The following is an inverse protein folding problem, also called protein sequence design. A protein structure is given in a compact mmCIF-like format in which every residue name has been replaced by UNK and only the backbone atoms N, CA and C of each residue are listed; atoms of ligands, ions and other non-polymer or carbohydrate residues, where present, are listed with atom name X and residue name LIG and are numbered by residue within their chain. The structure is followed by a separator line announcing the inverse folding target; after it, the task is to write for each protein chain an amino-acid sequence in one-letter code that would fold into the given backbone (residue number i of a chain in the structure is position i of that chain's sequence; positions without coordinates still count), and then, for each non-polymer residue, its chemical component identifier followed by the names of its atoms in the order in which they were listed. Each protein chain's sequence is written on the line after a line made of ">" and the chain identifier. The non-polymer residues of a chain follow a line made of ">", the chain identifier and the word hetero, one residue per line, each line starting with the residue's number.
data_IF_930019308758
#
_entry.id   IF_930019308758
#
_cell.length_a   1.000
_cell.length_b   1.000
_cell.length_c   1.000
_cell.angle_alpha   90.00
_cell.angle_beta   90.00
_cell.angle_gamma   90.00
#
_symmetry.space_group_name_H-M   'P 1'
#
loop_
_entity.id
_entity.type
_entity.pdbx_description
1 polymer ?
#
# COMPACT_ATOMS: atom_id res chain seq x y z
N UNK A 1 -4.11 -1.96 12.89
CA UNK A 1 -2.77 -1.68 11.91
C UNK A 1 -3.70 -3.03 10.40
N UNK A 2 -3.50 -2.35 9.85
CA UNK A 2 -3.90 -2.35 7.99
C UNK A 2 -2.96 -3.69 7.34
N UNK A 3 -3.17 -4.39 6.48
CA UNK A 3 -1.99 -5.39 5.83
C UNK A 3 -2.63 -5.66 4.66
N UNK A 4 -1.81 -5.65 3.66
CA UNK A 4 -2.85 -5.67 1.94
C UNK A 4 -1.38 -6.45 1.61
N UNK A 5 -1.49 -7.07 0.75
CA UNK A 5 -0.73 -7.61 -0.72
C UNK A 5 -1.32 -7.63 -2.14
N UNK A 6 -0.22 -7.13 -3.11
CA UNK A 6 -1.14 -7.16 -4.33
C UNK A 6 -1.65 -6.00 -4.68
N UNK A 7 -3.06 -6.54 -5.33
CA UNK A 7 -4.20 -5.94 -5.35
C UNK A 7 -4.93 -5.60 -4.06
N UNK A 8 -5.17 -6.38 -2.75
CA UNK A 8 -5.11 -6.05 -1.31
C UNK A 8 -4.08 -4.92 -0.84
N UNK A 9 -2.81 -4.91 -1.56
CA UNK A 9 -2.06 -3.89 -0.91
C UNK A 9 -2.94 -2.45 -1.76
N UNK A 10 -3.26 -2.76 -2.85
CA UNK A 10 -3.93 -1.52 -3.03
C UNK A 10 -5.23 -0.97 -2.19
N UNK A 11 -6.05 -2.24 -1.98
CA UNK A 11 -7.02 -1.59 -1.40
C UNK A 11 -6.76 -1.62 0.52
N UNK A 12 -5.92 -1.59 0.99
CA UNK A 12 -5.50 -1.21 1.98
C UNK A 12 -4.46 0.27 2.09
N UNK A 13 -4.39 0.71 0.64
CA UNK A 13 -3.64 1.60 0.36
C UNK A 13 -4.56 2.52 0.34
N UNK A 14 -5.66 2.28 -0.52
CA UNK A 14 -6.87 3.08 -0.76
C UNK A 14 -7.32 3.51 0.69
N UNK A 15 -7.75 2.63 1.32
CA UNK A 15 -8.47 2.90 3.06
C UNK A 15 -7.67 3.84 3.38
N UNK A 16 -6.08 3.31 3.78
CA UNK A 16 -5.15 4.54 4.11
C UNK A 16 -5.20 6.12 4.04
N UNK A 17 -4.95 6.36 2.58
CA UNK A 17 -5.45 7.47 2.05
C UNK A 17 -6.82 8.20 1.74
N UNK A 18 -8.00 7.42 2.06
CA UNK A 18 -9.45 7.87 1.95
C UNK A 18 -10.71 7.83 2.62
N UNK A 19 -9.64 7.73 4.48
CA UNK A 19 -10.51 7.43 4.62
C UNK A 19 -11.41 8.23 5.72
N UNK A 20 -11.55 9.35 4.87
CA UNK A 20 -12.52 10.44 5.32
C UNK A 20 -13.31 10.43 4.42
N UNK A 21 -13.43 9.93 3.27
CA UNK A 21 -14.45 9.92 2.07
C UNK A 21 -15.92 8.94 2.22
N UNK A 22 -16.67 9.96 2.29
CA UNK A 22 -18.37 8.96 2.88
C UNK A 22 -18.67 8.13 1.44
N UNK A 23 -18.12 6.93 1.72
CA UNK A 23 -18.68 5.84 0.79
C UNK A 23 -19.96 5.06 0.70
N UNK A 24 -20.94 5.31 1.91
CA UNK A 24 -22.38 5.59 1.81
C UNK A 24 -23.02 6.45 2.97
N UNK A 25 -24.49 6.09 3.04
CA UNK A 25 -25.12 7.11 4.36
C UNK A 25 -24.70 6.00 5.42
N UNK A 26 -24.20 6.46 6.80
CA UNK A 26 -24.37 6.31 7.81
C UNK A 26 -25.44 5.24 8.44
N UNK A 27 -25.84 3.79 8.92
CA UNK A 27 -26.64 2.89 9.16
C UNK A 27 -26.23 3.01 10.68
N UNK A 28 -25.56 3.33 11.09
CA UNK A 28 -25.30 3.34 12.88
C UNK A 28 -24.13 3.92 13.49
N UNK A 29 -24.25 3.57 14.89
CA UNK A 29 -22.88 4.39 15.38
C UNK A 29 -21.49 4.18 15.48
N UNK A 30 -21.20 2.65 14.73
CA UNK A 30 -20.30 2.21 14.39
C UNK A 30 -19.54 3.32 12.88
N UNK A 31 -20.95 3.27 12.20
CA UNK A 31 -20.64 3.99 10.79
C UNK A 31 -19.54 5.41 10.72
N UNK A 32 -19.82 5.86 12.20
CA UNK A 32 -19.46 7.16 12.72
C UNK A 32 -17.84 7.35 13.08
N UNK A 33 -17.82 6.06 13.25
CA UNK A 33 -16.24 6.25 13.66
C UNK A 33 -15.48 6.10 12.39
N UNK A 34 -13.71 6.74 13.01
CA UNK A 34 -12.97 6.68 11.86
C UNK A 34 -12.15 5.53 11.50
N UNK A 35 -12.57 5.24 10.15
CA UNK A 35 -11.83 4.32 9.52
C UNK A 35 -10.28 4.33 9.15
N UNK A 36 -9.57 5.06 9.84
CA UNK A 36 -8.13 5.47 9.38
C UNK A 36 -7.27 4.25 10.59
N UNK A 37 -6.56 3.58 9.95
CA UNK A 37 -5.59 2.65 10.43
C UNK A 37 -4.92 3.48 11.39
N UNK A 38 -3.88 2.71 11.94
CA UNK A 38 -2.75 3.27 12.66
C UNK A 38 -1.52 3.10 12.34
N UNK A 39 -1.37 2.39 10.92
CA UNK A 39 -0.46 1.63 10.41
C UNK A 39 -1.19 0.78 9.38
N UNK A 40 -0.29 1.44 8.01
CA UNK A 40 -0.55 0.55 6.97
C UNK A 40 0.45 0.10 6.16
N UNK A 41 0.66 -1.58 6.85
CA UNK A 41 1.40 -2.75 5.59
C UNK A 41 1.26 -2.95 4.27
N UNK A 42 2.00 -2.60 3.08
CA UNK A 42 1.92 -2.96 1.63
C UNK A 42 2.72 -4.05 1.24
N UNK A 43 2.49 -4.74 1.37
CA UNK A 43 3.17 -5.66 0.54
C UNK A 43 3.55 -6.16 -1.14
N UNK A 44 4.45 -5.68 -1.71
CA UNK A 44 4.51 -5.61 -3.46
C UNK A 44 2.87 -5.03 -3.97
N UNK A 45 2.78 -4.31 -3.28
CA UNK A 45 1.41 -3.61 -3.66
C UNK A 45 1.52 -2.77 -4.73
N UNK A 46 -0.19 -2.73 -5.34
CA UNK A 46 -0.46 -1.75 -6.43
C UNK A 46 -0.57 -0.74 -5.97
N UNK A 47 -0.32 0.11 -6.26
CA UNK A 47 -0.62 1.53 -6.09
C UNK A 47 -1.00 2.70 -6.62
N UNK A 48 -0.17 2.77 -8.27
CA UNK A 48 -0.71 3.84 -9.32
C UNK A 48 -1.60 3.03 -9.99
N UNK A 49 -2.58 4.24 -11.01
CA UNK A 49 -3.47 3.27 -11.94
C UNK A 49 -2.41 4.19 -13.66
N UNK A 50 -2.25 4.90 -13.15
CA UNK A 50 -0.96 4.96 -14.63
C UNK A 50 -0.63 3.59 -15.20
N UNK A 51 -0.90 3.80 -16.86
CA UNK A 51 -0.96 2.27 -17.64
C UNK A 51 0.76 1.70 -17.65
N UNK A 52 1.57 2.46 -17.61
CA UNK A 52 2.84 2.28 -17.82
C UNK A 52 3.36 2.29 -16.05
N UNK A 53 3.18 1.91 -15.45
CA UNK A 53 3.26 1.75 -14.02
C UNK A 53 2.67 0.82 -13.15
N UNK A 54 1.10 0.32 -13.10
CA UNK A 54 0.08 -0.54 -12.92
C UNK A 54 0.38 -1.58 -12.98
N UNK A 55 -0.42 -2.54 -12.51
CA UNK A 55 -0.72 -4.16 -12.98
C UNK A 55 -1.58 -3.94 -14.06
N UNK A 56 -1.95 -4.30 -14.97
CA UNK A 56 -3.28 -3.84 -15.69
C UNK A 56 -4.33 -4.69 -15.64
N UNK A 57 -3.69 -5.91 -14.80
CA UNK A 57 -5.46 -6.57 -14.42
C UNK A 57 -6.19 -6.09 -13.37
N UNK A 58 -5.37 -5.40 -12.37
CA UNK A 58 -6.09 -4.78 -11.54
C UNK A 58 -7.08 -3.33 -12.06
N UNK A 59 -5.99 -2.98 -12.91
CA UNK A 59 -6.40 -1.33 -13.43
C UNK A 59 -7.69 -1.93 -14.34
N UNK A 60 -7.73 -2.78 -14.98
CA UNK A 60 -9.06 -2.92 -15.89
C UNK A 60 -10.41 -3.45 -14.65
N UNK A 61 -9.78 -4.36 -13.86
CA UNK A 61 -10.73 -4.37 -12.79
C UNK A 61 -11.36 -3.31 -11.76
N UNK A 62 -10.44 -2.55 -12.02
CA UNK A 62 -11.18 -1.72 -10.83
C UNK A 62 -11.83 -0.55 -11.51
N UNK A 63 -11.63 0.64 -12.45
CA UNK A 63 -11.19 1.55 -13.22
C UNK A 63 -11.96 1.35 -14.79
N UNK A 64 -11.85 0.27 -15.18
CA UNK A 64 -11.74 -0.29 -16.59
C UNK A 64 -10.39 0.01 -17.42
N UNK A 65 -10.04 -0.51 -18.36
CA UNK A 65 -8.95 -0.52 -19.32
C UNK A 65 -9.03 1.23 -20.32
N UNK A 66 -9.97 1.72 -20.20
CA UNK A 66 -9.84 2.78 -20.74
C UNK A 66 -10.46 4.29 -20.12
N UNK A 67 -10.00 3.74 -18.79
CA UNK A 67 -10.37 4.80 -17.76
C UNK A 67 -10.02 6.01 -17.67
N UNK A 68 -10.60 7.30 -17.71
CA UNK A 68 -9.97 8.35 -17.93
C UNK A 68 -9.01 9.11 -16.92
N UNK A 69 -8.25 10.29 -17.17
CA UNK A 69 -7.16 10.81 -16.46
C UNK A 69 -7.71 10.96 -14.91
N UNK A 70 -8.78 11.57 -14.95
CA UNK A 70 -9.66 11.72 -13.27
C UNK A 70 -9.65 10.21 -12.65
N UNK A 71 -10.39 9.07 -13.40
CA UNK A 71 -10.53 7.88 -12.28
C UNK A 71 -9.13 7.33 -12.10
N UNK A 72 -8.10 7.58 -13.18
CA UNK A 72 -6.97 7.17 -12.61
C UNK A 72 -5.96 8.36 -11.31
N UNK A 73 -6.63 9.27 -11.53
CA UNK A 73 -5.61 10.80 -10.27
C UNK A 73 -6.86 9.98 -9.27
N UNK A 74 -7.84 9.61 -9.18
CA UNK A 74 -8.88 9.08 -8.17
C UNK A 74 -8.31 7.90 -7.06
N UNK A 75 -8.14 6.65 -7.81
CA UNK A 75 -7.95 5.74 -7.81
C UNK A 75 -6.65 4.91 -7.58
N UNK A 76 -5.32 6.31 -7.89
CA UNK A 76 -3.99 6.16 -7.94
C UNK A 76 -3.75 6.23 -6.16
N UNK A 77 -2.79 5.54 -5.24
CA UNK A 77 -2.97 5.96 -4.00
C UNK A 77 -1.79 6.95 -3.35
N UNK A 78 -0.74 6.57 -4.69
CA UNK A 78 0.35 7.79 -4.35
C UNK A 78 -0.18 9.28 -4.39
N UNK A 79 -1.38 9.51 -5.08
CA UNK A 79 -1.77 10.78 -5.41
C UNK A 79 -2.71 11.17 -4.47
N UNK A 80 -3.07 9.95 -3.52
CA UNK A 80 -4.00 10.42 -2.42
C UNK A 80 -3.92 10.30 -1.35
N UNK A 81 -2.26 10.41 -0.80
CA UNK A 81 -1.52 11.14 0.28
C UNK A 81 -1.42 12.31 0.99
N UNK A 82 -1.72 12.52 1.86
CA UNK A 82 -1.78 13.97 2.49
C UNK A 82 -1.16 13.88 4.13
N UNK A 83 -1.00 15.10 4.48
CA UNK A 83 -0.66 14.89 6.03
C UNK A 83 -1.12 14.17 6.80
N UNK A 84 -2.64 13.60 6.88
CA UNK A 84 -3.38 12.88 8.15
C UNK A 84 -3.06 11.70 7.55
N UNK A 85 -2.24 10.79 6.45
CA UNK A 85 -1.92 9.24 5.91
C UNK A 85 -1.28 8.72 7.18
N UNK A 86 -1.73 7.85 7.50
CA UNK A 86 -0.86 7.10 8.81
C UNK A 86 0.56 6.92 8.05
N UNK A 87 1.08 6.01 9.16
CA UNK A 87 2.37 5.60 9.20
C UNK A 87 2.42 4.42 8.36
N UNK A 88 3.35 4.06 6.80
CA UNK A 88 3.16 3.25 5.89
C UNK A 88 4.46 2.14 5.96
N UNK A 89 3.75 1.15 5.97
CA UNK A 89 5.15 -0.35 5.58
C UNK A 89 5.14 -0.27 4.59
N UNK A 90 6.47 -0.63 3.37
CA UNK A 90 6.03 -0.43 2.34
C UNK A 90 7.45 -1.96 1.75
N UNK A 91 7.04 -3.13 1.12
CA UNK A 91 8.20 -4.03 0.93
C UNK A 91 8.14 -4.79 -0.40
N UNK A 92 8.61 -4.52 -1.60
CA UNK A 92 8.58 -4.96 -2.59
C UNK A 92 10.20 -5.92 -3.14
N UNK A 93 9.86 -6.38 -4.41
CA UNK A 93 11.13 -7.06 -5.26
C UNK A 93 11.96 -6.52 -6.29
N UNK A 94 12.96 -6.49 -5.95
CA UNK A 94 12.97 -5.74 -7.88
C UNK A 94 13.19 -6.40 -8.46
N UNK A 95 13.04 -8.56 -8.44
CA UNK A 95 12.67 -9.00 -9.91
C UNK A 95 10.73 -9.18 -10.03
N UNK A 96 10.51 -8.28 -9.30
CA UNK A 96 8.66 -8.44 -9.12
C UNK A 96 8.50 -8.41 -10.84
N UNK A 97 8.13 -8.94 -11.90
CA UNK A 97 7.57 -9.48 -13.09
C UNK A 97 5.95 -8.51 -12.78
N UNK A 98 5.55 -8.96 -12.51
CA UNK A 98 3.93 -8.88 -12.42
C UNK A 98 3.58 -7.17 -11.90
N UNK A 99 4.04 -6.63 -10.58
CA UNK A 99 3.81 -5.30 -10.22
C UNK A 99 5.08 -4.46 -10.13
N UNK A 100 5.49 -3.64 -11.01
CA UNK A 100 6.54 -3.12 -11.10
C UNK A 100 6.81 -2.33 -9.60
N UNK A 101 8.25 -2.43 -9.09
CA UNK A 101 8.81 -1.93 -7.81
C UNK A 101 8.17 -0.06 -8.03
N UNK A 102 8.42 0.31 -9.07
CA UNK A 102 8.08 1.51 -9.02
C UNK A 102 6.66 1.92 -8.62
N UNK A 103 5.48 1.13 -8.15
CA UNK A 103 4.50 1.46 -7.51
C UNK A 103 4.92 1.48 -5.90
N UNK A 104 5.74 0.75 -5.16
CA UNK A 104 6.32 1.15 -3.81
C UNK A 104 7.06 2.56 -4.17
N UNK A 105 8.12 2.65 -4.87
CA UNK A 105 9.03 3.45 -4.61
C UNK A 105 8.04 5.09 -4.75
N UNK A 106 6.83 5.14 -5.55
CA UNK A 106 6.05 6.16 -5.82
C UNK A 106 5.24 6.80 -4.47
N UNK A 107 4.48 5.42 -3.82
CA UNK A 107 4.47 5.67 -2.28
C UNK A 107 5.03 6.41 -1.44
N UNK A 108 6.18 5.42 -1.60
CA UNK A 108 7.21 5.89 -0.43
C UNK A 108 7.97 7.31 -0.37
N UNK A 109 8.38 8.47 -1.71
CA UNK A 109 8.52 9.21 -2.42
C UNK A 109 6.97 10.64 -1.81
N UNK A 110 5.65 9.99 -1.92
CA UNK A 110 4.70 11.07 -1.83
C UNK A 110 4.31 10.71 -0.55
N UNK A 111 5.02 9.59 0.95
CA UNK A 111 4.77 9.71 1.93
C UNK A 111 5.99 10.73 2.25
N UNK A 112 6.74 10.80 1.79
CA UNK A 112 8.38 12.22 2.15
C UNK A 112 8.02 13.48 2.10
N UNK A 113 7.14 13.30 0.94
CA UNK A 113 7.10 14.72 0.59
C UNK A 113 5.75 15.56 1.19
N UNK A 114 5.08 14.46 2.03
CA UNK A 114 3.77 14.88 3.39
C UNK A 114 4.78 14.80 4.14
N UNK A 115 6.11 14.62 4.56
CA UNK A 115 6.40 14.45 5.73
C UNK A 115 5.74 13.51 6.76
N UNK A 116 5.06 12.26 6.16
CA UNK A 116 5.03 11.25 6.76
C UNK A 116 5.67 10.23 6.91
N UNK A 117 5.74 9.33 7.90
CA UNK A 117 6.58 8.42 8.30
C UNK A 117 6.16 7.08 7.58
N UNK A 118 7.27 6.80 6.81
CA UNK A 118 7.47 5.48 6.09
C UNK A 118 8.86 4.74 6.09
N UNK A 119 8.55 3.41 6.20
CA UNK A 119 9.64 2.54 5.84
C UNK A 119 9.51 1.85 4.92
N UNK A 120 10.47 1.93 3.56
CA UNK A 120 10.97 1.06 2.57
C UNK A 120 11.45 -0.26 2.39
N UNK A 121 11.41 -1.14 2.32
CA UNK A 121 12.04 -2.60 2.22
C UNK A 121 12.14 -3.21 1.26
N UNK A 122 13.09 -2.70 -0.47
CA UNK A 122 13.69 -3.58 -1.42
C UNK A 122 14.62 -4.83 -1.79
N UNK A 123 14.33 -5.71 -1.54
CA UNK A 123 14.78 -6.91 -1.77
C UNK A 123 15.35 -7.14 -3.57
N UNK A 124 16.70 -7.38 -3.47
CA UNK A 124 16.94 -7.72 -4.91
C UNK A 124 16.42 -8.77 -5.73
N UNK A 125 15.58 -10.07 -4.91
CA UNK A 125 14.76 -10.98 -5.45
C UNK A 125 13.88 -11.52 -4.50
N UNK A 126 12.48 -11.83 -5.39
CA UNK A 126 11.55 -12.11 -4.36
C UNK A 126 10.33 -12.73 -5.05
N UNK A 127 10.50 -12.18 -6.52
CA UNK A 127 9.63 -12.31 -6.78
C UNK A 127 8.21 -11.46 -6.99
N UNK A 128 6.69 -11.92 -7.50
CA UNK A 128 5.76 -11.31 -6.70
C UNK A 128 5.32 -12.37 -5.75
N UNK A 129 4.39 -12.07 -5.29
CA UNK A 129 3.50 -12.66 -3.67
C UNK A 129 4.45 -13.72 -3.06
N UNK A 130 5.67 -13.06 -2.90
CA UNK A 130 6.28 -13.97 -1.77
C UNK A 130 5.94 -14.54 -0.29
N UNK A 131 5.28 -13.79 -0.24
CA UNK A 131 4.68 -14.28 1.66
C UNK A 131 5.64 -14.18 2.38
N UNK A 132 4.97 -14.92 3.71
CA UNK A 132 6.03 -15.08 4.99
C UNK A 132 6.51 -16.25 5.03
N UNK A 133 6.42 -17.39 4.28
CA UNK A 133 6.94 -18.71 4.22
C UNK A 133 8.17 -18.60 3.12
N UNK A 134 8.49 -17.75 3.26
CA UNK A 134 10.04 -17.95 2.30
C UNK A 134 11.58 -18.59 3.24
N UNK A 135 12.40 -19.37 2.16
CA UNK A 135 13.52 -20.00 3.38
C UNK A 135 14.16 -19.43 3.37
N UNK A 136 14.71 -19.40 4.93
CA UNK A 136 15.46 -18.56 5.88
C UNK A 136 16.95 -17.93 5.08
N UNK A 137 17.11 -18.51 4.06
CA UNK A 137 18.48 -17.95 2.94
C UNK A 137 18.18 -16.75 2.55
N UNK A 138 16.77 -16.56 2.27
CA UNK A 138 16.33 -15.34 1.28
C UNK A 138 16.22 -14.26 1.97
N UNK A 139 16.85 -12.92 1.75
CA UNK A 139 17.01 -11.76 2.45
C UNK A 139 15.39 -11.07 2.67
N UNK A 140 14.68 -11.45 1.72
CA UNK A 140 13.40 -11.73 1.82
C UNK A 140 12.38 -11.82 2.53
N UNK A 141 12.71 -12.95 3.28
CA UNK A 141 12.37 -13.94 4.45
C UNK A 141 12.23 -12.90 5.83
N UNK A 142 12.74 -11.48 6.17
CA UNK A 142 12.83 -10.71 7.25
C UNK A 142 12.41 -10.04 7.25
N UNK A 143 11.13 -9.90 6.35
CA UNK A 143 9.90 -8.47 5.69
C UNK A 143 8.91 -8.33 6.90
N UNK A 144 8.33 -9.89 7.64
CA UNK A 144 8.07 -10.01 8.72
C UNK A 144 8.17 -9.22 10.34
N UNK A 145 9.74 -9.43 10.40
CA UNK A 145 10.40 -8.66 11.42
C UNK A 145 10.40 -7.48 11.54
N UNK A 146 10.58 -7.07 10.11
CA UNK A 146 11.15 -5.65 10.06
C UNK A 146 9.86 -5.00 10.23
N UNK A 147 8.47 -5.65 9.80
CA UNK A 147 7.16 -5.19 10.25
C UNK A 147 6.79 -4.83 11.26
N UNK A 148 7.07 -6.34 12.15
CA UNK A 148 6.85 -6.19 13.63
C UNK A 148 7.76 -4.92 14.38
N UNK A 149 9.43 -4.78 13.59
CA UNK A 149 9.88 -3.15 14.74
C UNK A 149 9.57 -2.17 14.32
N UNK A 150 9.20 -2.26 13.03
CA UNK A 150 8.27 -0.95 12.83
C UNK A 150 7.36 -0.55 13.14
N UNK A 151 6.06 -1.53 13.53
CA UNK A 151 4.90 -1.41 14.14
C UNK A 151 5.13 -1.05 16.16
N UNK A 152 6.30 -1.76 16.37
CA UNK A 152 6.61 -1.30 17.78
C UNK A 152 7.08 0.39 18.06
N UNK A 153 7.91 0.54 17.12
CA UNK A 153 8.44 1.82 17.19
C UNK A 153 7.10 2.71 16.98
N UNK A 154 6.02 2.61 16.58
CA UNK A 154 4.69 3.66 16.25
C UNK A 154 3.85 2.58 17.69
N UNK A 155 4.41 2.25 18.63
CA UNK A 155 3.94 1.60 20.17
C UNK A 155 2.24 0.66 19.24
N UNK A 156 1.88 0.22 18.45
CA UNK A 156 1.14 -0.67 17.84
C UNK A 156 1.16 -2.08 18.91
N UNK A 157 2.31 -2.39 19.24
CA UNK A 157 2.79 -3.83 19.64
C UNK A 157 3.03 -3.59 21.12
N UNK A 158 2.49 -3.60 22.36
CA UNK A 158 2.51 -3.64 23.64
C UNK A 158 3.30 -4.60 24.56
#
# INVERSE_FOLDING_TARGET
>A
MLLGSSAGGHLAGSLATRFTEDVYSPVDAADRQSARPDLAALLYPVISMQADITHPGSRAALIGAAAGPSLVDRYSVDRRITDDTPPMFLVAAGDDNIVPVENSILAYRAMLAHGRSVSMHLFETGGHGFGPNLPAASPASRWPDLLLAFAAAHRLLG
#
